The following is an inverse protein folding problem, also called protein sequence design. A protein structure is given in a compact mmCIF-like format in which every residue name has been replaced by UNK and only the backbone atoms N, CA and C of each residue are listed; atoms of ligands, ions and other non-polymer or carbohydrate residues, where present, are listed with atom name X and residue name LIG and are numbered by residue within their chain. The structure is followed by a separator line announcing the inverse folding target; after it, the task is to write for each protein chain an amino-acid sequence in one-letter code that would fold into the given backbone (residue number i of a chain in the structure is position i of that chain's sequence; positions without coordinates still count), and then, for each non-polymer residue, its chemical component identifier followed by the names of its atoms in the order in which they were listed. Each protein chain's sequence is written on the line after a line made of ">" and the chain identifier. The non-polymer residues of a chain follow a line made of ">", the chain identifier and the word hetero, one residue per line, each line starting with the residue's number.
data_IF_650104467675
#
_entry.id   IF_650104467675
#
_cell.length_a   1.000
_cell.length_b   1.000
_cell.length_c   1.000
_cell.angle_alpha   90.00
_cell.angle_beta   90.00
_cell.angle_gamma   90.00
#
_symmetry.space_group_name_H-M   'P 1'
#
loop_
_entity.id
_entity.type
_entity.pdbx_description
1 polymer ?
#
# COMPACT_ATOMS: atom_id res chain seq x y z
N UNK A 1 -26.95 -40.53 67.80
CA UNK A 1 -26.02 -39.67 67.29
C UNK A 1 -25.51 -39.97 65.41
N UNK A 2 -25.73 -41.38 65.12
CA UNK A 2 -25.15 -41.38 64.15
C UNK A 2 -25.86 -40.87 62.88
N UNK A 3 -27.14 -41.45 63.04
CA UNK A 3 -28.04 -40.90 61.96
C UNK A 3 -27.52 -39.51 61.55
N UNK A 4 -27.62 -38.72 62.07
CA UNK A 4 -28.15 -37.45 61.73
C UNK A 4 -26.30 -36.72 60.81
N UNK A 5 -25.46 -37.85 60.80
CA UNK A 5 -24.37 -37.20 59.87
C UNK A 5 -24.48 -37.92 58.81
N UNK A 6 -24.97 -39.14 58.88
CA UNK A 6 -25.70 -39.27 57.06
C UNK A 6 -25.88 -38.45 56.58
N UNK A 7 -27.58 -37.30 56.42
CA UNK A 7 -28.53 -36.90 56.54
C UNK A 7 -27.78 -35.10 55.98
N UNK A 8 -26.49 -34.79 56.67
CA UNK A 8 -25.67 -33.55 56.16
C UNK A 8 -25.03 -33.79 55.64
N UNK A 9 -24.30 -34.84 55.07
CA UNK A 9 -23.52 -35.81 54.02
C UNK A 9 -24.34 -35.44 52.99
N UNK A 10 -25.93 -35.66 52.77
CA UNK A 10 -26.62 -36.03 51.88
C UNK A 10 -26.90 -34.64 50.91
N UNK A 11 -27.24 -33.53 52.47
CA UNK A 11 -27.75 -32.68 51.56
C UNK A 11 -26.72 -31.35 51.71
N UNK A 12 -25.62 -31.64 51.88
CA UNK A 12 -23.94 -30.82 51.25
C UNK A 12 -23.34 -31.80 50.06
N UNK A 13 -24.29 -32.74 49.70
CA UNK A 13 -23.63 -33.11 48.29
C UNK A 13 -24.65 -32.86 47.42
N UNK A 14 -26.06 -32.55 47.48
CA UNK A 14 -26.78 -32.07 46.89
C UNK A 14 -26.94 -30.24 46.45
N UNK A 15 -26.42 -30.11 47.80
CA UNK A 15 -26.20 -28.43 47.26
C UNK A 15 -24.82 -28.16 46.89
N UNK A 16 -23.71 -28.67 46.38
CA UNK A 16 -22.42 -29.01 45.72
C UNK A 16 -23.22 -29.15 44.49
N UNK A 17 -24.14 -30.37 44.07
CA UNK A 17 -24.56 -30.58 42.69
C UNK A 17 -25.09 -29.63 42.46
N UNK A 18 -25.85 -28.85 42.97
CA UNK A 18 -27.06 -27.70 42.48
C UNK A 18 -26.21 -26.52 42.02
N UNK A 19 -24.75 -26.16 42.70
CA UNK A 19 -23.52 -24.98 42.25
C UNK A 19 -22.91 -25.80 41.10
N UNK A 20 -22.47 -26.37 40.96
CA UNK A 20 -22.27 -27.13 39.93
C UNK A 20 -23.35 -26.89 38.48
N UNK A 21 -24.70 -26.82 38.42
CA UNK A 21 -25.67 -26.90 37.64
C UNK A 21 -25.79 -25.37 36.69
N UNK A 22 -25.30 -24.35 38.25
CA UNK A 22 -25.59 -23.07 37.60
C UNK A 22 -24.40 -22.24 36.68
N UNK A 23 -23.46 -23.01 36.19
CA UNK A 23 -22.42 -21.79 35.60
C UNK A 23 -22.69 -22.01 34.04
N UNK A 24 -23.47 -23.20 33.29
CA UNK A 24 -22.99 -23.37 31.63
C UNK A 24 -23.57 -22.33 30.68
N UNK A 25 -24.59 -21.53 30.96
CA UNK A 25 -25.34 -20.35 30.40
C UNK A 25 -24.59 -19.05 30.65
N UNK A 26 -23.68 -18.94 31.35
CA UNK A 26 -22.55 -17.63 31.70
C UNK A 26 -21.93 -18.02 31.12
N UNK A 27 -21.00 -18.84 30.38
CA UNK A 27 -19.91 -18.61 29.67
C UNK A 27 -20.03 -18.33 28.14
N UNK A 28 -20.99 -18.20 27.35
CA UNK A 28 -21.68 -17.79 26.16
C UNK A 28 -21.89 -16.59 26.07
N UNK A 29 -20.93 -15.72 26.95
CA UNK A 29 -21.25 -14.32 26.49
C UNK A 29 -20.24 -13.72 25.37
N UNK A 30 -21.33 -13.43 24.19
CA UNK A 30 -21.13 -12.73 23.12
C UNK A 30 -20.40 -11.71 23.61
N UNK A 31 -19.28 -10.97 23.65
CA UNK A 31 -18.84 -10.02 23.50
C UNK A 31 -19.77 -8.52 23.32
N UNK A 32 -19.96 -8.20 24.27
CA UNK A 32 -20.90 -7.00 24.32
C UNK A 32 -20.89 -6.00 23.13
N UNK A 33 -19.50 -5.82 22.92
CA UNK A 33 -19.15 -4.80 21.92
C UNK A 33 -18.93 -5.29 20.49
N UNK A 34 -18.63 -6.20 20.00
CA UNK A 34 -18.65 -7.07 18.82
C UNK A 34 -19.78 -7.55 18.57
N UNK A 35 -20.55 -7.48 17.26
CA UNK A 35 -21.16 -8.29 16.90
C UNK A 35 -20.63 -9.38 16.12
N UNK A 36 -21.10 -10.91 16.42
CA UNK A 36 -20.51 -11.74 15.74
C UNK A 36 -20.59 -11.71 14.06
N UNK A 37 -19.53 -12.03 13.55
CA UNK A 37 -19.15 -11.88 12.02
C UNK A 37 -20.24 -12.35 11.06
N UNK A 38 -20.92 -13.28 11.70
CA UNK A 38 -22.27 -14.00 11.20
C UNK A 38 -23.19 -14.04 11.19
N UNK A 39 -23.96 -12.12 12.44
CA UNK A 39 -24.43 -11.35 12.20
C UNK A 39 -24.37 -10.00 11.24
N UNK A 40 -23.09 -9.82 11.46
CA UNK A 40 -22.72 -8.44 10.84
C UNK A 40 -22.84 -8.58 9.41
N UNK A 41 -23.04 -9.54 8.80
CA UNK A 41 -22.32 -9.42 7.19
C UNK A 41 -24.54 -10.16 6.56
N UNK A 42 -25.44 -9.75 7.23
CA UNK A 42 -26.51 -10.46 7.20
C UNK A 42 -27.15 -9.65 6.48
N UNK A 43 -27.38 -8.15 6.05
CA UNK A 43 -27.83 -7.27 5.84
C UNK A 43 -27.52 -5.86 5.34
N UNK A 44 -27.75 -4.74 4.15
CA UNK A 44 -26.83 -4.30 3.69
C UNK A 44 -26.03 -3.12 4.48
N UNK A 45 -27.09 -2.51 5.84
CA UNK A 45 -25.71 -2.00 6.64
C UNK A 45 -24.28 -3.14 7.15
N UNK A 46 -24.60 -4.05 7.41
CA UNK A 46 -23.70 -4.60 8.15
C UNK A 46 -22.30 -5.10 6.96
N UNK A 47 -22.89 -5.82 5.97
CA UNK A 47 -22.17 -5.63 4.85
C UNK A 47 -20.99 -3.90 4.24
N UNK A 48 -22.22 -3.31 4.22
CA UNK A 48 -21.67 -1.72 3.98
C UNK A 48 -20.36 -1.08 5.07
N UNK A 49 -20.86 -1.63 6.29
CA UNK A 49 -19.57 -1.09 7.44
C UNK A 49 -18.46 -2.17 7.14
N UNK A 50 -18.97 -3.40 6.67
CA UNK A 50 -17.77 -4.47 6.33
C UNK A 50 -16.65 -3.80 5.47
N UNK A 51 -17.39 -3.30 3.93
CA UNK A 51 -16.65 -2.97 3.34
C UNK A 51 -16.11 -1.68 3.63
N UNK A 52 -16.30 -0.73 4.88
CA UNK A 52 -15.45 0.62 5.60
C UNK A 52 -14.81 0.12 6.06
N UNK A 53 -14.61 -1.26 6.95
CA UNK A 53 -13.71 -2.00 7.74
C UNK A 53 -12.82 -2.70 7.15
N UNK A 54 -12.77 -2.72 5.84
CA UNK A 54 -11.79 -3.24 4.37
C UNK A 54 -11.05 -2.20 4.26
N UNK A 55 -11.89 -0.75 3.92
CA UNK A 55 -10.81 0.30 3.19
C UNK A 55 -10.02 0.89 4.59
N UNK A 56 -10.72 0.88 6.23
CA UNK A 56 -9.78 1.15 6.93
C UNK A 56 -8.17 0.21 7.21
N UNK A 57 -8.35 -0.96 6.55
CA UNK A 57 -7.48 -1.88 7.22
C UNK A 57 -6.33 -1.27 6.25
N UNK A 58 -6.50 -0.46 5.07
CA UNK A 58 -5.26 -0.18 4.20
C UNK A 58 -4.75 1.42 4.86
N UNK A 59 -5.63 1.67 5.83
CA UNK A 59 -5.44 3.27 6.56
C UNK A 59 -4.32 2.82 7.52
N UNK A 60 -4.29 1.32 8.21
CA UNK A 60 -2.97 1.54 9.37
C UNK A 60 -1.95 1.50 8.76
N UNK A 61 -1.44 2.53 10.15
CA UNK A 61 0.43 3.01 10.15
C UNK A 61 1.62 1.72 9.60
N UNK A 62 1.00 0.69 10.33
CA UNK A 62 1.96 0.07 9.63
C UNK A 62 1.92 -1.06 7.80
N UNK A 63 0.97 -0.39 7.96
CA UNK A 63 0.66 -0.54 5.82
C UNK A 63 0.43 0.37 5.20
N UNK A 64 -0.37 1.00 4.91
CA UNK A 64 -0.30 1.98 3.33
C UNK A 64 -0.99 3.31 4.30
N UNK A 65 -0.67 3.75 5.51
CA UNK A 65 -1.25 4.47 5.99
C UNK A 65 -0.11 5.41 6.50
N UNK A 66 1.10 5.22 6.45
CA UNK A 66 2.51 5.55 6.74
C UNK A 66 3.83 4.92 6.28
N UNK A 67 3.93 3.87 7.39
CA UNK A 67 5.53 3.07 6.93
C UNK A 67 5.61 2.14 5.85
N UNK A 68 4.77 2.53 4.45
CA UNK A 68 4.73 1.82 3.18
C UNK A 68 5.87 3.11 2.76
N UNK A 69 5.24 4.37 2.77
CA UNK A 69 6.10 5.36 2.12
C UNK A 69 7.62 5.67 2.46
N UNK A 70 7.30 5.82 4.34
CA UNK A 70 8.52 5.65 4.76
C UNK A 70 9.64 4.95 4.72
N UNK A 71 9.24 3.44 4.69
CA UNK A 71 9.94 1.87 4.48
C UNK A 71 10.37 2.20 3.11
N UNK A 72 9.87 2.69 1.80
CA UNK A 72 10.34 2.49 0.79
C UNK A 72 10.93 3.54 0.40
N UNK A 73 10.98 4.85 1.26
CA UNK A 73 11.97 5.97 0.75
C UNK A 73 13.23 5.63 1.17
N UNK A 74 13.22 5.13 2.89
CA UNK A 74 14.64 4.22 3.37
C UNK A 74 15.27 3.64 2.52
N UNK A 75 14.09 2.56 1.58
CA UNK A 75 14.98 1.91 0.69
C UNK A 75 15.58 2.33 -0.49
N UNK A 76 15.09 3.25 -1.08
CA UNK A 76 15.58 4.07 -2.25
C UNK A 76 16.48 4.75 -1.75
N UNK A 77 16.81 5.25 -0.41
CA UNK A 77 17.50 6.03 0.26
C UNK A 77 16.94 7.81 -0.02
N UNK A 78 16.01 8.08 -0.23
CA UNK A 78 15.95 9.17 -0.54
C UNK A 78 15.38 10.17 0.52
N UNK A 79 15.76 9.30 1.75
CA UNK A 79 15.64 10.10 2.89
C UNK A 79 16.82 9.83 4.21
N UNK A 80 16.99 9.82 5.37
CA UNK A 80 18.06 9.31 6.01
C UNK A 80 16.99 9.71 7.32
N UNK A 81 17.57 8.49 7.76
CA UNK A 81 17.13 8.01 9.23
C UNK A 81 17.96 8.31 10.43
N UNK A 82 17.16 9.36 11.31
CA UNK A 82 17.75 9.91 12.53
C UNK A 82 17.53 10.04 13.67
N UNK A 83 16.21 8.58 13.80
CA UNK A 83 16.05 8.62 14.81
C UNK A 83 16.72 7.21 15.91
N UNK A 84 16.02 7.27 17.07
CA UNK A 84 16.42 6.70 17.92
C UNK A 84 15.90 4.82 17.40
N UNK A 85 14.81 4.66 17.02
CA UNK A 85 14.25 3.03 16.47
C UNK A 85 14.94 2.08 15.29
N UNK A 86 15.54 1.21 15.96
CA UNK A 86 16.87 0.45 15.09
C UNK A 86 16.40 -0.33 13.83
N UNK A 87 14.81 -0.46 14.63
CA UNK A 87 14.55 -1.56 13.11
C UNK A 87 14.38 -0.72 11.82
N UNK A 88 14.02 0.68 11.12
CA UNK A 88 14.36 1.62 10.59
C UNK A 88 15.35 1.42 9.83
N UNK A 89 16.13 1.62 10.99
CA UNK A 89 17.76 2.11 10.80
C UNK A 89 18.45 0.76 9.83
N UNK A 90 17.85 -0.49 10.40
CA UNK A 90 18.12 -2.06 9.45
C UNK A 90 17.56 -1.76 7.98
N UNK A 91 16.20 -1.37 8.27
CA UNK A 91 15.53 -0.71 6.38
C UNK A 91 16.83 -0.25 5.69
N UNK A 92 16.93 1.05 6.26
CA UNK A 92 18.15 2.12 5.57
C UNK A 92 18.93 1.47 5.55
N UNK A 93 20.20 0.57 5.96
CA UNK A 93 20.83 -0.01 6.15
C UNK A 93 20.26 -1.19 5.16
N UNK A 94 19.48 -1.30 4.41
CA UNK A 94 19.27 -2.84 4.12
C UNK A 94 19.72 -3.96 4.73
N UNK A 95 19.08 -4.20 5.70
CA UNK A 95 19.71 -5.82 6.64
C UNK A 95 18.51 -6.01 7.72
N UNK A 96 17.62 -6.14 7.23
CA UNK A 96 16.23 -6.48 7.90
C UNK A 96 15.99 -7.67 8.40
N UNK A 97 16.00 -8.49 9.18
CA UNK A 97 16.07 -9.63 9.76
C UNK A 97 14.83 -10.12 9.47
N UNK A 98 13.92 -11.54 9.70
CA UNK A 98 12.76 -11.80 9.34
C UNK A 98 11.77 -11.54 10.77
N UNK A 99 12.29 -10.97 11.92
CA UNK A 99 11.81 -10.21 13.42
C UNK A 99 11.80 -9.06 13.17
N UNK A 100 12.23 -8.22 12.30
CA UNK A 100 12.48 -6.57 12.41
C UNK A 100 10.87 -6.15 12.70
N UNK A 101 10.22 -5.01 14.07
CA UNK A 101 9.18 -4.82 14.35
C UNK A 101 8.80 -3.62 13.07
N UNK A 102 9.24 -3.43 12.43
CA UNK A 102 8.78 -2.24 11.52
C UNK A 102 8.32 -2.98 10.12
N UNK A 103 8.79 -4.42 10.19
CA UNK A 103 8.39 -4.65 8.75
C UNK A 103 7.47 -6.49 8.86
N UNK A 104 7.17 -6.54 9.93
CA UNK A 104 6.31 -7.66 10.02
C UNK A 104 5.44 -7.27 10.50
N UNK A 105 4.74 -6.15 10.84
CA UNK A 105 3.27 -5.74 10.77
C UNK A 105 2.86 -5.32 9.18
N UNK A 106 3.90 -4.81 8.55
CA UNK A 106 3.02 -4.79 7.18
C UNK A 106 2.51 -6.24 6.57
N UNK A 107 3.07 -7.74 6.42
CA UNK A 107 2.73 -8.48 6.40
C UNK A 107 1.49 -8.97 7.30
N UNK A 108 1.26 -8.63 8.38
CA UNK A 108 0.00 -9.04 9.12
C UNK A 108 -0.91 -8.23 8.62
N UNK A 109 -0.61 -6.93 8.57
CA UNK A 109 -2.05 -5.36 7.88
C UNK A 109 -2.47 -6.14 6.85
N UNK A 110 -1.19 -6.07 5.65
CA UNK A 110 -1.76 -6.68 4.35
C UNK A 110 -2.74 -8.10 4.48
N UNK A 111 -2.28 -8.80 5.02
CA UNK A 111 -3.20 -10.76 4.96
C UNK A 111 -4.54 -9.70 5.58
N UNK A 112 -4.80 -8.73 6.92
CA UNK A 112 -5.65 -8.52 7.43
C UNK A 112 -6.85 -7.59 6.62
N UNK A 113 -6.27 -6.76 5.59
CA UNK A 113 -6.84 -6.20 4.51
C UNK A 113 -7.31 -6.87 3.42
N UNK A 114 -6.83 -8.08 3.33
CA UNK A 114 -7.24 -9.01 2.11
C UNK A 114 -8.43 -10.09 3.08
N UNK A 115 -8.27 -10.30 4.05
CA UNK A 115 -9.66 -10.83 4.82
C UNK A 115 -10.43 -10.37 4.60
N UNK A 116 -10.48 -8.98 5.29
CA UNK A 116 -11.69 -8.20 4.89
C UNK A 116 -12.52 -7.98 4.26
N UNK A 117 -11.71 -7.71 2.94
CA UNK A 117 -11.76 -7.83 1.61
C UNK A 117 -12.50 -9.31 1.35
N UNK A 118 -11.77 -10.12 1.58
CA UNK A 118 -12.44 -11.88 1.01
C UNK A 118 -14.14 -11.70 1.60
N UNK A 119 -14.16 -11.16 2.69
CA UNK A 119 -15.24 -11.66 3.79
C UNK A 119 -16.89 -10.69 3.05
N UNK A 120 -16.23 -9.79 2.45
CA UNK A 120 -17.55 -8.89 1.81
C UNK A 120 -17.68 -9.78 0.34
N UNK A 121 -17.05 -10.07 -0.81
CA UNK A 121 -16.39 -10.75 -1.70
C UNK A 121 -16.93 -11.79 -1.51
N UNK A 122 -17.05 -12.50 -0.36
CA UNK A 122 -17.75 -14.19 -0.44
C UNK A 122 -19.46 -13.63 -0.06
N UNK A 123 -19.48 -12.98 0.62
CA UNK A 123 -21.02 -12.96 0.61
C UNK A 123 -21.70 -12.16 -0.22
N UNK A 124 -21.06 -10.73 -0.74
CA UNK A 124 -21.79 -10.94 -2.40
C UNK A 124 -22.13 -11.49 -3.43
N UNK A 125 -20.72 -12.90 -3.47
CA UNK A 125 -20.76 -13.68 -4.73
C UNK A 125 -21.88 -14.95 -4.37
N UNK A 126 -22.09 -15.17 -2.60
CA UNK A 126 -23.16 -15.89 -2.01
C UNK A 126 -24.84 -15.57 -2.08
N UNK A 127 -24.83 -13.98 -2.31
CA UNK A 127 -26.01 -13.55 -2.63
C UNK A 127 -27.41 -13.98 -1.85
N UNK A 128 -27.07 -13.97 -0.78
CA UNK A 128 -27.77 -14.12 0.80
C UNK A 128 -28.53 -13.02 0.77
N UNK A 129 -27.94 -11.92 0.78
CA UNK A 129 -28.82 -10.61 0.98
C UNK A 129 -29.57 -10.58 -0.15
N UNK A 130 -30.75 -10.04 0.11
CA UNK A 130 -31.81 -9.72 -0.98
C UNK A 130 -32.65 -8.54 -0.50
N UNK A 131 -32.35 -7.81 0.27
CA UNK A 131 -32.59 -6.07 0.18
C UNK A 131 -32.69 -5.64 -1.12
N UNK A 132 -33.83 -5.07 -1.11
CA UNK A 132 -33.26 -4.10 -2.42
C UNK A 132 -32.26 -2.72 -2.68
N UNK A 133 -31.94 -2.23 -1.54
CA UNK A 133 -31.14 -1.43 -1.15
C UNK A 133 -29.36 -1.99 -1.30
N UNK A 134 -28.96 -3.40 -0.85
CA UNK A 134 -27.96 -4.38 -1.43
C UNK A 134 -28.18 -4.44 -2.76
N UNK A 135 -29.11 -5.00 -3.28
CA UNK A 135 -29.12 -5.04 -4.76
C UNK A 135 -29.01 -4.45 -5.69
N UNK A 136 -29.27 -3.06 -5.61
CA UNK A 136 -29.34 -1.39 -6.00
C UNK A 136 -27.88 -1.43 -5.72
N UNK A 137 -26.58 -1.65 -4.88
CA UNK A 137 -25.36 -1.50 -4.52
C UNK A 137 -24.41 -2.62 -4.81
N UNK A 138 -24.91 -3.70 -4.55
CA UNK A 138 -23.91 -4.66 -4.83
C UNK A 138 -22.54 -4.96 -5.64
N UNK A 139 -22.81 -4.19 -6.91
CA UNK A 139 -21.91 -4.49 -8.00
C UNK A 139 -20.71 -3.42 -7.57
N UNK A 140 -21.02 -1.89 -7.04
CA UNK A 140 -20.41 -1.33 -6.39
C UNK A 140 -19.69 -1.57 -4.86
N UNK A 141 -20.16 -2.32 -4.26
CA UNK A 141 -20.03 -3.12 -2.55
C UNK A 141 -18.45 -4.09 -3.30
N UNK A 142 -19.03 -5.10 -4.45
CA UNK A 142 -17.95 -6.15 -4.78
C UNK A 142 -17.09 -5.79 -5.42
N UNK A 143 -17.18 -4.54 -6.27
CA UNK A 143 -16.04 -3.93 -7.33
C UNK A 143 -15.19 -3.30 -6.30
N UNK A 144 -15.70 -2.32 -4.92
CA UNK A 144 -14.59 -2.01 -4.22
C UNK A 144 -14.35 -3.23 -2.84
N UNK A 145 -14.39 -3.97 -2.68
CA UNK A 145 -13.49 -4.91 -2.13
C UNK A 145 -12.58 -5.94 -2.83
N UNK A 146 -12.91 -5.80 -4.55
CA UNK A 146 -11.85 -6.73 -5.57
C UNK A 146 -10.64 -5.60 -5.20
N UNK A 147 -11.23 -4.40 -5.76
CA UNK A 147 -9.87 -3.72 -5.58
C UNK A 147 -9.04 -3.45 -4.59
N UNK A 148 -9.81 -3.38 -3.13
CA UNK A 148 -8.99 -3.76 -1.72
C UNK A 148 -8.15 -4.84 -1.68
N UNK A 149 -9.20 -5.91 -2.44
CA UNK A 149 -8.18 -7.39 -2.35
C UNK A 149 -6.70 -7.15 -2.87
N UNK A 150 -6.98 -6.53 -4.33
CA UNK A 150 -5.81 -6.15 -5.14
C UNK A 150 -4.79 -5.73 -4.99
N UNK A 151 -5.11 -4.37 -4.40
CA UNK A 151 -4.40 -3.66 -3.47
C UNK A 151 -3.34 -4.14 -2.94
N UNK A 152 -3.90 -4.91 -2.32
CA UNK A 152 -3.42 -5.65 -0.79
C UNK A 152 -1.96 -6.59 -1.30
N UNK A 153 -2.54 -7.51 -2.29
CA UNK A 153 -1.70 -8.38 -2.94
C UNK A 153 -0.69 -7.60 -3.89
N UNK A 154 -1.28 -7.06 -4.65
CA UNK A 154 0.12 -5.88 -5.45
C UNK A 154 1.23 -5.39 -4.28
N UNK A 155 1.01 -4.48 -3.25
CA UNK A 155 1.58 -3.58 -2.25
C UNK A 155 2.77 -4.61 -1.47
N UNK A 156 1.98 -5.85 -1.32
CA UNK A 156 3.18 -6.87 -0.51
C UNK A 156 3.65 -7.87 -1.49
N UNK A 157 3.51 -8.45 -2.60
CA UNK A 157 4.24 -8.80 -4.13
C UNK A 157 5.29 -8.20 -4.56
N UNK A 158 5.56 -6.18 -4.05
CA UNK A 158 6.79 -6.11 -4.44
C UNK A 158 7.61 -5.99 -3.35
N UNK A 159 7.06 -6.03 -2.38
CA UNK A 159 8.20 -5.80 -0.94
C UNK A 159 8.60 -7.29 -0.51
N UNK A 160 8.01 -8.14 -0.85
CA UNK A 160 8.21 -9.66 -0.64
C UNK A 160 8.89 -10.38 -1.36
N UNK A 161 8.68 -10.46 -2.42
CA UNK A 161 8.83 -10.68 -3.97
C UNK A 161 10.11 -9.91 -5.08
N UNK A 162 10.84 -10.65 -5.50
CA UNK A 162 11.79 -10.19 -6.70
C UNK A 162 10.66 -9.19 -7.47
N UNK A 163 11.21 -8.50 -8.53
CA UNK A 163 10.74 -7.70 -9.18
C UNK A 163 10.36 -8.41 -10.52
N UNK A 164 8.97 -8.13 -10.95
CA UNK A 164 8.77 -8.67 -12.97
C UNK A 164 9.70 -8.66 -13.34
N UNK A 165 10.32 -9.58 -14.23
CA UNK A 165 11.43 -10.22 -14.78
C UNK A 165 12.14 -10.28 -13.71
N UNK A 166 12.48 -10.78 -13.34
CA UNK A 166 13.88 -11.31 -11.86
C UNK A 166 14.05 -12.68 -12.53
N UNK A 167 12.84 -13.46 -12.89
CA UNK A 167 13.04 -14.53 -13.98
C UNK A 167 12.21 -14.24 -15.06
N UNK A 168 12.69 -15.04 -16.26
CA UNK A 168 12.22 -14.84 -17.79
C UNK A 168 10.62 -14.45 -17.82
N UNK A 169 9.91 -16.28 -16.97
CA UNK A 169 8.69 -15.96 -16.91
C UNK A 169 7.50 -16.01 -15.58
N UNK A 170 8.40 -15.05 -14.42
CA UNK A 170 8.34 -14.50 -13.41
C UNK A 170 7.64 -16.00 -12.58
N UNK A 171 8.45 -17.16 -12.64
CA UNK A 171 8.39 -18.66 -12.02
C UNK A 171 8.62 -17.76 -10.31
N UNK A 172 9.69 -17.17 -9.78
CA UNK A 172 10.23 -16.71 -8.95
C UNK A 172 9.04 -16.54 -8.08
N UNK A 173 9.42 -17.15 -6.19
CA UNK A 173 8.25 -17.06 -5.40
C UNK A 173 7.77 -15.51 -5.28
N UNK A 174 6.64 -15.26 -5.24
CA UNK A 174 6.00 -13.86 -4.21
C UNK A 174 5.11 -13.97 -3.11
N UNK A 175 4.24 -13.99 -3.03
CA UNK A 175 3.37 -14.68 -1.75
C UNK A 175 2.27 -15.46 -1.78
N UNK A 176 2.02 -15.73 -0.23
CA UNK A 176 0.57 -16.75 -0.76
C UNK A 176 -0.98 -15.72 -1.26
N UNK A 177 -1.37 -16.26 -2.12
CA UNK A 177 -2.46 -15.46 -2.51
C UNK A 177 -3.85 -16.29 -1.92
N UNK A 178 -4.81 -15.67 -0.92
CA UNK A 178 -5.72 -15.71 -0.06
C UNK A 178 -7.15 -15.35 -1.23
N UNK A 179 -8.17 -16.10 -1.21
CA UNK A 179 -9.15 -15.93 -2.24
C UNK A 179 -10.92 -16.02 -1.04
N UNK A 180 -10.59 -16.75 -0.20
CA UNK A 180 -11.38 -16.55 0.48
C UNK A 180 -11.29 -16.05 2.41
N UNK A 181 -12.28 -15.49 2.80
CA UNK A 181 -12.02 -15.00 4.06
C UNK A 181 -12.36 -16.01 5.37
N UNK A 182 -11.52 -16.40 6.37
CA UNK A 182 -11.67 -16.88 7.46
C UNK A 182 -12.62 -16.34 8.66
N UNK A 183 -13.52 -17.01 8.53
CA UNK A 183 -14.67 -16.70 9.66
C UNK A 183 -14.37 -17.48 10.57
N UNK A 184 -13.96 -18.87 11.21
CA UNK A 184 -13.59 -19.56 12.15
C UNK A 184 -11.90 -20.04 11.95
N UNK A 185 -11.43 -20.31 13.12
CA UNK A 185 -9.80 -20.49 12.99
C UNK A 185 -9.75 -22.32 12.30
N UNK A 186 -10.80 -22.96 12.01
CA UNK A 186 -10.27 -24.38 10.89
C UNK A 186 -10.33 -23.67 9.59
N UNK A 187 -10.75 -22.22 8.90
CA UNK A 187 -10.68 -21.80 8.05
C UNK A 187 -8.87 -21.54 7.55
N UNK A 188 -8.60 -21.49 8.60
CA UNK A 188 -7.48 -20.95 8.51
C UNK A 188 -6.69 -22.21 7.69
N UNK A 189 -5.73 -21.56 6.38
CA UNK A 189 -5.22 -22.80 5.91
C UNK A 189 -3.51 -22.17 5.60
N UNK A 190 -2.60 -23.33 5.44
CA UNK A 190 -1.05 -23.03 5.52
C UNK A 190 -0.96 -22.77 4.23
N UNK A 191 -1.59 -21.91 2.96
CA UNK A 191 -1.24 -21.49 1.89
C UNK A 191 0.74 -21.63 1.91
N UNK A 192 0.82 -21.77 0.72
CA UNK A 192 2.62 -22.13 0.52
C UNK A 192 2.26 -20.43 -0.61
N UNK A 193 3.60 -19.77 -0.52
CA UNK A 193 3.77 -18.87 -1.80
C UNK A 193 3.81 -19.31 -3.25
N UNK A 194 2.80 -18.21 -3.89
CA UNK A 194 2.34 -18.51 -5.16
C UNK A 194 3.73 -17.83 -6.00
N UNK A 195 3.78 -17.84 -7.25
CA UNK A 195 4.91 -17.28 -8.00
C UNK A 195 4.22 -15.67 -8.72
N UNK A 196 5.45 -15.28 -8.58
CA UNK A 196 4.85 -13.85 -8.83
C UNK A 196 4.11 -13.40 -9.97
N UNK A 197 4.07 -14.65 -11.55
CA UNK A 197 3.34 -14.67 -12.11
C UNK A 197 1.82 -14.98 -11.62
N UNK A 198 1.22 -15.96 -10.79
CA UNK A 198 -0.18 -16.21 -10.39
C UNK A 198 -0.01 -15.07 -9.36
N UNK A 199 0.92 -14.34 -8.46
CA UNK A 199 -0.20 -13.00 -7.58
C UNK A 199 -0.47 -12.18 -8.70
N UNK A 200 0.24 -11.97 -9.67
CA UNK A 200 -0.31 -10.81 -10.87
C UNK A 200 -1.56 -11.64 -11.44
N UNK A 201 -1.40 -12.42 -11.85
CA UNK A 201 -2.75 -12.79 -12.36
C UNK A 201 -3.83 -12.96 -11.86
N UNK A 202 -4.14 -13.18 -10.16
CA UNK A 202 -4.84 -12.95 -9.43
C UNK A 202 -5.63 -11.13 -9.24
N UNK A 203 -4.00 -10.15 -8.94
CA UNK A 203 -4.60 -8.63 -9.01
C UNK A 203 -5.10 -7.94 -10.18
N UNK A 204 -4.81 -9.19 -11.56
CA UNK A 204 -5.24 -8.79 -12.60
C UNK A 204 -6.34 -8.89 -12.57
N UNK A 205 -7.39 -9.94 -12.56
CA UNK A 205 -8.10 -10.49 -12.45
C UNK A 205 -9.38 -9.77 -11.46
N UNK A 206 -8.99 -9.34 -9.96
CA UNK A 206 -9.98 -8.82 -9.42
C UNK A 206 -10.18 -7.34 -10.20
N UNK A 207 -8.82 -6.84 -10.60
CA UNK A 207 -8.98 -5.65 -10.93
C UNK A 207 -10.11 -5.29 -12.51
N UNK A 208 -9.94 -6.20 -13.08
CA UNK A 208 -10.82 -6.25 -14.80
C UNK A 208 -11.84 -6.52 -13.85
N UNK A 209 -12.14 -7.33 -13.25
CA UNK A 209 -14.00 -7.83 -12.71
C UNK A 209 -14.20 -6.46 -11.77
N UNK A 210 -13.22 -5.72 -10.91
CA UNK A 210 -13.63 -4.49 -10.61
C UNK A 210 -14.24 -3.31 -11.53
N UNK A 211 -13.25 -3.35 -12.44
CA UNK A 211 -13.59 -2.23 -13.72
C UNK A 211 -14.93 -2.58 -14.37
N UNK A 212 -15.78 -3.60 -14.17
CA UNK A 212 -17.15 -4.40 -14.84
C UNK A 212 -18.19 -3.73 -13.92
N UNK A 213 -17.60 -3.69 -12.60
CA UNK A 213 -19.11 -3.56 -11.32
C UNK A 213 -18.97 -2.02 -11.12
N UNK A 214 -17.85 -1.12 -11.17
CA UNK A 214 -17.36 -0.13 -10.44
C UNK A 214 -18.32 0.62 -11.54
N UNK A 215 -18.82 1.93 -10.73
CA UNK A 215 -19.44 2.96 -11.43
C UNK A 215 -18.35 3.94 -12.04
N UNK A 216 -18.83 4.32 -13.47
CA UNK A 216 -18.24 4.95 -14.68
C UNK A 216 -17.48 6.45 -13.95
N UNK A 217 -18.37 7.01 -13.34
CA UNK A 217 -17.91 8.22 -12.15
C UNK A 217 -17.74 7.91 -10.27
N UNK A 218 -16.85 9.00 -10.12
CA UNK A 218 -16.31 8.25 -8.54
C UNK A 218 -17.59 8.66 -7.73
N UNK A 219 -18.21 8.63 -6.73
CA UNK A 219 -18.64 8.64 -5.20
C UNK A 219 -17.71 8.72 -4.06
N UNK A 220 -17.12 10.08 -4.22
CA UNK A 220 -15.89 10.00 -3.32
C UNK A 220 -16.20 9.32 -2.22
N UNK A 221 -15.66 8.75 -1.12
CA UNK A 221 -14.17 8.48 -1.41
C UNK A 221 -13.50 7.13 -2.43
N UNK A 222 -14.85 6.23 -2.50
CA UNK A 222 -15.15 4.75 -3.28
C UNK A 222 -14.19 5.15 -4.95
N UNK A 223 -13.67 4.13 -5.34
CA UNK A 223 -13.22 4.45 -6.19
C UNK A 223 -14.48 3.75 -7.31
N UNK A 224 -13.54 4.85 -8.87
CA UNK A 224 -14.85 4.36 -9.98
C UNK A 224 -13.99 3.37 -10.90
N UNK A 225 -14.49 3.17 -12.33
CA UNK A 225 -14.33 2.32 -12.99
C UNK A 225 -12.39 3.23 -14.03
N UNK A 226 -12.43 4.41 -13.55
CA UNK A 226 -11.50 5.22 -14.10
C UNK A 226 -10.53 5.01 -13.44
N UNK A 227 -10.53 5.02 -11.61
CA UNK A 227 -9.86 4.57 -10.63
C UNK A 227 -9.23 3.05 -10.75
N UNK A 228 -10.28 2.07 -10.97
CA UNK A 228 -9.75 0.95 -11.11
C UNK A 228 -8.59 0.71 -12.04
N UNK A 229 -9.35 1.47 -13.29
CA UNK A 229 -8.26 1.54 -14.97
C UNK A 229 -6.64 2.02 -14.30
N UNK A 230 -6.71 3.09 -13.53
CA UNK A 230 -5.66 3.67 -13.56
C UNK A 230 -4.57 2.84 -12.65
N UNK A 231 -5.09 2.24 -11.44
CA UNK A 231 -4.29 1.58 -10.72
C UNK A 231 -3.59 0.25 -11.54
N UNK A 232 -5.39 -0.66 -12.54
CA UNK A 232 -4.41 -1.53 -13.06
C UNK A 232 -3.00 -1.29 -13.93
N UNK A 233 -3.45 0.09 -14.88
CA UNK A 233 -2.03 0.68 -15.44
C UNK A 233 -0.87 0.24 -14.93
N UNK A 234 -0.58 0.73 -13.70
CA UNK A 234 0.47 0.79 -12.92
C UNK A 234 0.87 -0.60 -12.40
N UNK A 235 -0.13 -1.59 -12.12
CA UNK A 235 0.18 -3.23 -11.69
C UNK A 235 0.46 -3.76 -13.32
N UNK A 236 0.42 -3.53 -14.32
CA UNK A 236 0.84 -3.94 -15.74
C UNK A 236 2.35 -3.39 -15.82
N UNK A 237 2.43 -1.95 -15.59
CA UNK A 237 3.71 -0.90 -16.11
C UNK A 237 4.88 -2.27 -15.03
N UNK A 238 4.26 -2.68 -13.57
CA UNK A 238 5.33 -3.12 -12.58
C UNK A 238 5.80 -4.16 -13.05
N UNK A 239 4.17 -4.80 -13.76
CA UNK A 239 4.24 -6.29 -14.18
C UNK A 239 5.19 -6.42 -16.15
N UNK A 240 5.60 -4.99 -16.10
CA UNK A 240 6.15 -5.15 -17.85
C UNK A 240 5.33 -5.28 -18.93
N UNK A 241 3.99 -5.72 -18.82
CA UNK A 241 3.35 -5.29 -19.87
C UNK A 241 2.86 -3.95 -20.44
N UNK A 242 3.84 -3.68 -21.05
CA UNK A 242 3.59 -2.32 -21.59
C UNK A 242 2.60 -2.25 -22.86
N UNK A 243 1.64 -3.10 -23.41
CA UNK A 243 1.26 -2.69 -24.52
C UNK A 243 -0.65 -2.44 -22.86
N UNK A 244 -0.28 -3.15 -22.28
CA UNK A 244 -2.02 -2.72 -21.17
C UNK A 244 -1.50 -1.44 -20.58
N UNK A 245 -0.63 -1.47 -19.72
CA UNK A 245 0.17 -0.47 -19.16
C UNK A 245 -0.45 0.82 -20.02
N UNK A 246 -0.28 1.22 -21.19
CA UNK A 246 0.05 2.26 -22.05
C UNK A 246 -1.64 2.17 -22.69
N UNK A 247 -2.22 1.38 -23.14
CA UNK A 247 -3.98 1.38 -23.13
C UNK A 247 -4.69 1.95 -21.57
N UNK A 248 -4.43 1.68 -20.60
CA UNK A 248 -5.06 1.51 -19.77
C UNK A 248 -5.33 2.85 -19.07
N UNK A 249 -3.80 3.47 -19.46
CA UNK A 249 -3.52 5.19 -18.77
C UNK A 249 -4.03 5.96 -19.81
N UNK A 250 -4.20 5.46 -20.87
CA UNK A 250 -4.85 6.50 -22.38
C UNK A 250 -5.82 6.62 -21.99
N UNK A 251 -7.19 5.21 -21.90
CA UNK A 251 -8.43 5.09 -21.07
C UNK A 251 -8.48 6.67 -20.29
N UNK A 252 -7.53 6.32 -19.30
CA UNK A 252 -7.94 7.04 -18.30
C UNK A 252 -7.50 8.18 -18.22
N UNK A 253 -6.82 8.54 -19.13
CA UNK A 253 -6.68 10.44 -19.95
C UNK A 253 -7.79 11.09 -20.64
N UNK A 254 -8.38 9.98 -21.70
CA UNK A 254 -9.57 10.28 -22.44
C UNK A 254 -10.34 10.36 -21.65
N UNK A 255 -10.88 9.68 -20.41
CA UNK A 255 -11.99 9.83 -19.71
C UNK A 255 -12.47 11.18 -19.01
N UNK A 256 -10.78 12.36 -18.42
CA UNK A 256 -11.23 13.22 -18.51
C UNK A 256 -11.67 13.19 -17.35
N UNK A 257 -11.79 11.93 -16.61
CA UNK A 257 -12.52 12.19 -14.93
C UNK A 257 -11.16 12.48 -14.21
N UNK A 258 -9.95 12.59 -14.29
CA UNK A 258 -8.90 13.54 -13.46
C UNK A 258 -8.23 14.26 -14.26
N UNK A 259 -7.27 15.66 -13.40
CA UNK A 259 -6.27 16.05 -14.48
C UNK A 259 -5.39 16.86 -13.21
N UNK A 260 -4.28 17.31 -14.12
CA UNK A 260 -3.54 18.00 -13.13
C UNK A 260 -3.89 19.33 -12.01
N UNK A 261 -3.58 19.51 -10.96
CA UNK A 261 -3.89 20.40 -10.37
C UNK A 261 -2.98 22.29 -11.09
N UNK A 262 -3.25 23.23 -10.66
CA UNK A 262 -2.62 24.01 -11.49
C UNK A 262 -1.36 24.24 -11.00
N UNK A 263 -1.13 23.74 -10.10
CA UNK A 263 0.52 24.24 -8.72
C UNK A 263 0.36 22.64 -8.34
N UNK A 264 1.75 22.47 -8.13
CA UNK A 264 1.79 20.88 -7.55
C UNK A 264 2.07 20.60 -6.52
N UNK A 265 1.75 21.47 -5.56
CA UNK A 265 1.58 21.73 -3.90
C UNK A 265 0.20 21.63 -3.67
N UNK A 266 -0.83 21.83 -4.26
CA UNK A 266 -2.21 22.04 -4.22
C UNK A 266 -2.40 20.53 -3.86
N UNK A 267 -2.12 19.59 -4.49
CA UNK A 267 -2.85 17.83 -3.99
C UNK A 267 -2.83 17.91 -2.31
N UNK A 268 -1.30 18.10 -2.16
CA UNK A 268 -1.06 17.61 -0.62
C UNK A 268 -1.64 18.76 0.04
N UNK A 269 -2.40 19.79 -0.17
CA UNK A 269 -2.99 20.91 0.68
C UNK A 269 -4.28 20.97 0.47
N UNK A 270 -4.79 19.89 -0.57
CA UNK A 270 -6.52 20.29 -0.97
C UNK A 270 -6.67 18.23 -1.25
N UNK A 271 -7.45 17.94 0.25
CA UNK A 271 -7.72 16.30 -0.16
C UNK A 271 -8.84 15.76 -1.31
N UNK A 272 -8.64 15.06 -2.03
CA UNK A 272 -9.45 14.88 -2.97
C UNK A 272 -9.44 15.90 -4.36
N UNK A 273 -8.60 16.20 -4.60
CA UNK A 273 -8.34 17.56 -5.43
C UNK A 273 -8.75 17.00 -6.69
N UNK A 274 -8.83 17.45 -7.70
CA UNK A 274 -8.56 17.14 -9.71
C UNK A 274 -7.85 16.15 -9.88
N UNK A 275 -6.34 16.11 -9.64
CA UNK A 275 -5.81 15.71 -9.83
C UNK A 275 -5.28 13.96 -8.46
N UNK A 276 -6.07 14.32 -7.65
CA UNK A 276 -6.72 12.26 -6.89
C UNK A 276 -7.09 11.50 -7.54
N UNK A 277 -6.33 10.27 -7.46
CA UNK A 277 -7.36 9.11 -8.16
C UNK A 277 -7.40 8.08 -6.68
N UNK A 278 -6.56 8.26 -5.98
CA UNK A 278 -6.94 7.48 -4.70
C UNK A 278 -6.18 7.91 -3.74
N UNK A 279 -6.60 8.24 -2.61
CA UNK A 279 -5.71 8.69 -1.16
C UNK A 279 -6.37 7.38 -0.29
N UNK A 280 -5.52 7.67 0.33
CA UNK A 280 -6.08 6.67 1.93
C UNK A 280 -5.98 7.62 2.52
N UNK A 281 -7.32 7.94 3.21
CA UNK A 281 -7.88 8.89 3.87
C UNK A 281 -7.74 9.23 5.05
N UNK A 282 -7.49 10.00 5.75
CA UNK A 282 -7.59 10.39 7.41
C UNK A 282 -8.16 11.25 7.47
N UNK A 283 -8.51 11.42 9.03
CA UNK A 283 -9.78 12.59 9.47
C UNK A 283 -8.80 12.79 10.73
N UNK A 284 -9.34 14.11 11.52
CA UNK A 284 -9.29 14.32 12.71
C UNK A 284 -9.26 13.64 14.19
N UNK A 285 -10.50 12.53 13.40
CA UNK A 285 -10.80 12.06 14.97
C UNK A 285 -9.96 10.58 14.21
N UNK A 286 -10.13 10.07 12.72
CA UNK A 286 -9.62 8.52 12.57
C UNK A 286 -8.14 9.00 12.11
N UNK A 287 -7.14 8.42 12.65
CA UNK A 287 -5.69 8.40 11.87
C UNK A 287 -4.78 8.35 13.31
N UNK A 288 -3.84 7.79 12.70
CA UNK A 288 -2.63 7.45 13.95
C UNK A 288 -1.81 8.22 14.92
N UNK A 289 -3.11 9.40 15.24
CA UNK A 289 -2.47 9.96 16.01
C UNK A 289 -1.90 9.74 17.78
N UNK A 290 -2.78 8.85 18.20
CA UNK A 290 -1.86 8.24 19.44
C UNK A 290 -0.95 7.09 19.80
N UNK A 291 -0.52 7.19 18.29
CA UNK A 291 0.78 6.00 17.82
C UNK A 291 2.26 7.05 17.25
N UNK A 292 1.65 8.30 16.94
CA UNK A 292 2.39 9.03 16.47
C UNK A 292 3.25 8.61 15.17
N UNK A 293 2.35 7.53 14.58
CA UNK A 293 3.66 6.51 13.82
C UNK A 293 2.62 7.15 12.14
N UNK A 294 2.57 8.79 12.02
CA UNK A 294 2.11 9.20 10.73
C UNK A 294 3.20 10.13 10.17
N UNK A 295 2.97 10.30 8.54
CA UNK A 295 3.54 10.43 7.79
C UNK A 295 4.76 12.42 8.74
N UNK A 296 3.54 13.08 8.67
CA UNK A 296 3.58 14.28 9.62
C UNK A 296 4.30 14.32 10.87
N UNK A 297 4.34 13.44 11.21
CA UNK A 297 4.84 13.27 12.83
C UNK A 297 6.23 12.40 12.48
N UNK A 298 6.76 12.15 11.47
CA UNK A 298 8.16 11.54 11.07
C UNK A 298 8.72 12.29 10.43
N UNK A 299 8.46 13.31 9.62
CA UNK A 299 8.92 14.30 8.75
C UNK A 299 9.02 15.16 8.83
N UNK A 300 8.10 16.00 10.30
CA UNK A 300 8.54 17.18 10.85
C UNK A 300 9.58 18.14 11.54
N UNK A 301 10.00 18.42 11.79
CA UNK A 301 11.21 18.52 12.57
C UNK A 301 10.77 19.47 14.47
N UNK A 302 9.38 19.31 14.33
CA UNK A 302 9.03 20.10 15.42
C UNK A 302 8.39 19.07 15.93
N UNK A 303 8.21 17.63 15.69
CA UNK A 303 7.48 16.60 16.06
C UNK A 303 8.96 15.85 16.12
N UNK A 304 8.64 14.72 15.62
CA UNK A 304 9.48 13.31 16.19
C UNK A 304 11.31 14.02 15.29
N UNK A 305 11.21 14.51 14.71
CA UNK A 305 12.62 14.86 14.06
C UNK A 305 13.58 14.07 13.42
N UNK A 306 12.64 12.47 13.13
CA UNK A 306 13.28 11.54 13.05
C UNK A 306 14.01 11.10 11.60
N UNK A 307 13.62 12.32 10.73
CA UNK A 307 13.57 12.01 9.06
C UNK A 307 14.48 13.39 8.32
N UNK A 308 15.50 13.31 7.91
CA UNK A 308 16.29 14.16 7.09
C UNK A 308 16.31 13.95 5.85
N UNK A 309 16.07 14.77 4.70
CA UNK A 309 16.44 14.55 3.11
C UNK A 309 17.79 14.61 2.77
N UNK A 310 18.18 14.08 2.35
CA UNK A 310 19.64 14.15 1.58
C UNK A 310 19.69 15.46 0.45
N UNK A 311 20.62 16.19 0.58
CA UNK A 311 20.61 17.65 -0.81
C UNK A 311 20.84 17.04 -1.92
N UNK A 312 21.46 15.87 -2.17
CA UNK A 312 21.44 14.96 -3.47
C UNK A 312 19.91 15.21 -4.12
N UNK A 313 19.14 14.93 -3.17
CA UNK A 313 17.58 15.16 -3.44
C UNK A 313 16.93 16.35 -4.04
N UNK A 314 17.75 17.45 -3.34
CA UNK A 314 16.90 18.92 -3.21
C UNK A 314 17.88 19.46 -4.96
N UNK A 315 19.03 18.67 -4.90
CA UNK A 315 19.64 19.46 -6.26
C UNK A 315 19.56 19.09 -7.42
N UNK A 316 18.37 17.83 -7.76
CA UNK A 316 17.79 17.54 -8.95
C UNK A 316 16.71 18.58 -8.81
N UNK A 317 16.34 19.54 -8.20
CA UNK A 317 15.35 20.65 -9.04
C UNK A 317 16.21 21.83 -9.49
N UNK A 318 15.49 22.24 -10.52
CA UNK A 318 16.05 23.51 -11.06
C UNK A 318 15.25 24.98 -10.05
N UNK A 319 16.22 25.80 -10.17
CA UNK A 319 15.43 26.92 -9.39
C UNK A 319 13.70 27.76 -9.40
N UNK A 320 13.22 27.59 -10.86
CA UNK A 320 12.12 27.89 -11.10
C UNK A 320 11.21 26.62 -10.86
N UNK A 321 11.39 25.61 -10.54
CA UNK A 321 10.48 24.56 -10.18
C UNK A 321 9.65 24.90 -9.08
N UNK A 322 8.41 24.44 -9.07
CA UNK A 322 7.70 25.14 -8.09
C UNK A 322 7.42 23.74 -7.27
N UNK A 323 8.33 22.58 -7.67
CA UNK A 323 8.14 21.58 -6.53
C UNK A 323 9.08 21.60 -5.59
N UNK A 324 10.08 22.98 -5.48
CA UNK A 324 11.01 23.02 -4.29
C UNK A 324 9.97 23.76 -3.30
N UNK A 325 9.19 24.21 -3.64
CA UNK A 325 8.02 24.47 -2.33
C UNK A 325 7.39 22.69 -1.86
N UNK A 326 8.02 21.87 -2.13
CA UNK A 326 7.97 20.61 -1.28
C UNK A 326 8.91 20.47 -0.50
N UNK A 327 10.04 21.16 -0.04
CA UNK A 327 11.08 21.50 0.59
C UNK A 327 11.00 22.17 1.40
N UNK A 328 11.70 22.26 2.68
CA UNK A 328 12.13 23.29 3.47
C UNK A 328 13.72 23.33 4.18
N UNK A 329 14.25 23.97 4.77
CA UNK A 329 15.43 23.89 5.22
C UNK A 329 15.35 24.68 6.54
N UNK A 330 16.59 24.22 7.42
CA UNK A 330 16.45 24.80 8.86
C UNK A 330 18.21 24.08 9.36
N UNK A 331 18.83 25.73 9.67
CA UNK A 331 20.54 25.75 9.82
C UNK A 331 20.51 26.20 10.98
N UNK A 332 21.35 25.53 12.02
CA UNK A 332 21.77 25.30 12.88
C UNK A 332 23.14 24.70 13.61
N UNK A 333 23.79 25.62 13.95
CA UNK A 333 25.43 25.32 14.39
C UNK A 333 26.18 24.79 12.65
N UNK A 334 26.08 25.72 11.69
CA UNK A 334 26.51 25.41 10.26
C UNK A 334 26.16 24.56 9.97
N UNK A 335 25.31 23.52 10.40
CA UNK A 335 24.62 22.29 9.79
C UNK A 335 23.26 22.58 8.94
N UNK A 336 22.80 22.45 7.89
CA UNK A 336 21.64 22.68 7.32
C UNK A 336 20.61 21.01 6.77
N UNK A 337 20.01 21.20 7.59
CA UNK A 337 19.14 19.65 7.38
C UNK A 337 17.71 20.44 6.78
N UNK A 338 17.58 19.22 5.54
CA UNK A 338 16.40 19.73 4.58
C UNK A 338 15.20 18.62 5.30
N UNK A 339 13.92 19.27 4.97
CA UNK A 339 12.41 18.37 5.53
C UNK A 339 11.84 18.37 4.53
N UNK A 340 10.31 17.82 4.52
CA UNK A 340 9.52 17.86 3.83
C UNK A 340 8.26 18.85 3.91
N UNK A 341 7.68 19.34 2.96
CA UNK A 341 6.74 20.01 3.29
C UNK A 341 5.38 19.41 2.47
N UNK A 342 5.56 18.17 2.17
CA UNK A 342 4.66 17.02 1.77
C UNK A 342 3.08 17.28 2.96
N UNK A 343 3.77 16.50 3.99
CA UNK A 343 2.84 15.73 5.33
C UNK A 343 3.10 17.07 6.63
N UNK A 344 1.81 17.70 6.38
CA UNK A 344 2.20 18.86 7.55
C UNK A 344 1.22 18.35 8.71
N UNK A 345 0.10 17.63 8.67
CA UNK A 345 -0.64 17.39 9.84
C UNK A 345 -1.34 15.52 9.52
N UNK A 346 -1.82 15.18 10.63
CA UNK A 346 -1.70 14.32 11.00
C UNK A 346 -3.15 13.44 10.36
N UNK A 347 -3.61 14.61 10.11
CA UNK A 347 -4.84 14.55 9.32
C UNK A 347 -4.53 14.41 7.74
N UNK A 348 -3.68 14.39 7.24
CA UNK A 348 -3.40 14.76 5.87
C UNK A 348 -3.70 13.19 4.98
N UNK A 349 -4.28 13.04 4.11
CA UNK A 349 -4.22 12.11 3.13
C UNK A 349 -2.81 11.55 2.98
N UNK A 350 -2.91 10.11 2.97
CA UNK A 350 -1.58 9.58 2.39
C UNK A 350 -1.93 9.76 0.69
N UNK A 351 -1.47 10.14 -0.57
CA UNK A 351 -1.25 9.67 -1.56
C UNK A 351 -1.04 7.92 -1.90
N UNK A 352 -2.29 7.85 -2.75
CA UNK A 352 -1.59 6.27 -3.23
C UNK A 352 -1.91 6.33 -4.81
N UNK A 353 -2.07 7.49 -5.39
CA UNK A 353 -2.47 7.74 -6.64
C UNK A 353 -2.85 8.80 -7.45
N UNK A 354 -1.92 9.55 -8.09
CA UNK A 354 -1.87 10.65 -8.76
C UNK A 354 -2.30 10.60 -10.11
N UNK A 355 -2.67 11.64 -10.86
CA UNK A 355 -3.10 11.36 -12.08
C UNK A 355 -1.68 12.04 -13.17
N UNK A 356 -0.96 12.76 -12.19
CA UNK A 356 0.93 13.27 -12.93
C UNK A 356 1.07 11.72 -12.57
N UNK A 357 0.93 10.45 -11.86
CA UNK A 357 1.82 9.31 -12.24
C UNK A 357 1.22 8.22 -13.56
N UNK A 358 -0.09 8.65 -14.04
CA UNK A 358 -0.61 7.69 -15.27
C UNK A 358 -0.40 8.89 -16.60
N UNK A 359 -0.15 10.00 -16.23
CA UNK A 359 0.60 10.62 -17.85
C UNK A 359 2.38 9.28 -17.69
N UNK A 360 2.98 9.68 -16.99
CA UNK A 360 4.28 8.91 -16.61
C UNK A 360 4.32 7.59 -16.75
N UNK A 361 3.27 6.76 -16.66
CA UNK A 361 3.02 4.98 -16.97
C UNK A 361 2.96 5.12 -18.12
N UNK A 362 2.02 5.95 -19.00
CA UNK A 362 1.34 6.23 -20.51
C UNK A 362 3.22 6.30 -21.16
N UNK A 363 3.71 7.47 -20.90
CA UNK A 363 5.40 8.26 -21.10
C UNK A 363 6.22 6.80 -21.71
N UNK A 364 5.85 6.36 -20.02
CA UNK A 364 7.51 4.94 -20.02
C UNK A 364 6.95 4.01 -20.74
N UNK A 365 5.55 3.35 -20.64
CA UNK A 365 5.28 2.48 -21.84
C UNK A 365 5.37 2.85 -23.29
N UNK A 366 4.93 4.11 -23.70
CA UNK A 366 5.09 4.05 -25.07
C UNK A 366 6.89 4.07 -25.56
N UNK A 367 7.35 4.38 -24.29
CA UNK A 367 9.20 4.27 -24.56
C UNK A 367 9.51 2.96 -25.05
N UNK A 368 8.78 1.98 -23.60
CA UNK A 368 8.95 0.77 -23.59
C UNK A 368 8.57 -0.04 -24.91
N UNK A 369 7.24 0.19 -25.16
CA UNK A 369 7.06 0.02 -26.79
C UNK A 369 7.57 0.45 -28.18
N UNK A 370 9.14 1.27 -27.67
CA UNK A 370 9.21 2.00 -28.94
C UNK A 370 11.00 2.04 -29.05
N UNK A 371 11.64 1.05 -27.81
CA UNK A 371 13.05 1.21 -28.19
C UNK A 371 14.23 2.37 -28.68
N UNK A 372 13.68 1.85 -30.10
CA UNK A 372 14.54 2.67 -31.47
C UNK A 372 14.03 3.91 -31.53
N UNK A 373 12.71 4.50 -31.32
CA UNK A 373 12.72 6.07 -31.43
C UNK A 373 12.04 6.62 -30.22
N UNK A 374 11.71 7.91 -30.50
CA UNK A 374 11.12 8.65 -29.33
C UNK A 374 9.71 9.04 -30.06
N UNK A 375 8.95 8.57 -29.18
CA UNK A 375 7.34 8.86 -29.53
C UNK A 375 6.69 10.60 -29.16
N UNK A 376 6.44 11.00 -29.67
CA UNK A 376 5.77 12.09 -29.53
C UNK A 376 4.79 12.60 -28.44
N UNK A 377 4.11 11.35 -28.54
CA UNK A 377 3.20 12.00 -27.20
C UNK A 377 3.90 11.38 -25.57
N UNK A 378 5.08 10.77 -26.00
CA UNK A 378 5.62 10.16 -24.68
C UNK A 378 6.26 12.18 -23.80
N UNK A 379 7.10 12.57 -25.26
CA UNK A 379 7.52 13.90 -24.63
C UNK A 379 6.66 15.03 -24.73
N UNK A 380 5.15 14.89 -25.07
CA UNK A 380 4.17 15.79 -24.95
C UNK A 380 3.88 15.63 -23.13
N UNK A 381 3.17 14.50 -22.57
CA UNK A 381 2.84 13.97 -21.68
C UNK A 381 4.30 14.69 -20.63
N UNK A 382 5.52 14.23 -20.65
CA UNK A 382 6.34 14.69 -19.62
C UNK A 382 6.57 16.39 -19.88
N UNK A 383 6.51 16.78 -21.23
CA UNK A 383 6.04 18.40 -21.35
C UNK A 383 4.82 19.18 -20.34
N UNK A 384 3.84 18.09 -20.46
CA UNK A 384 2.32 18.72 -19.87
C UNK A 384 3.05 18.89 -17.80
N UNK A 385 3.60 17.77 -17.76
CA UNK A 385 4.04 17.79 -16.17
C UNK A 385 5.47 18.90 -15.63
N UNK A 386 6.30 19.08 -16.78
CA UNK A 386 7.23 19.93 -16.72
C UNK A 386 6.61 21.33 -16.76
N UNK A 387 5.73 21.64 -17.89
CA UNK A 387 5.11 23.25 -17.78
C UNK A 387 4.48 23.35 -16.36
N UNK A 388 3.80 22.54 -16.10
CA UNK A 388 3.09 22.33 -14.57
C UNK A 388 3.90 23.17 -13.79
N UNK A 389 4.93 22.35 -13.32
CA UNK A 389 5.66 22.93 -12.46
C UNK A 389 6.95 23.79 -12.66
N UNK A 390 6.24 24.87 -13.84
CA UNK A 390 7.85 25.61 -14.27
C UNK A 390 8.71 25.49 -14.74
N UNK A 391 9.57 24.13 -14.45
CA UNK A 391 10.47 23.33 -14.91
C UNK A 391 11.16 23.28 -16.43
N UNK A 392 12.34 22.83 -16.61
CA UNK A 392 12.71 23.27 -17.93
C UNK A 392 12.53 21.99 -18.62
N UNK A 393 11.79 22.02 -20.21
CA UNK A 393 11.31 20.97 -21.10
C UNK A 393 12.43 20.94 -22.02
N UNK A 394 13.24 19.88 -22.37
CA UNK A 394 14.38 19.70 -22.96
C UNK A 394 13.83 18.42 -24.07
N UNK A 395 13.64 18.51 -25.30
CA UNK A 395 13.24 17.66 -25.63
C UNK A 395 13.92 16.77 -26.54
N UNK A 396 14.13 15.69 -25.72
CA UNK A 396 15.00 14.07 -26.17
C UNK A 396 15.06 14.24 -27.68
N UNK A 397 16.48 13.69 -27.96
CA UNK A 397 16.44 13.45 -29.32
C UNK A 397 16.89 11.79 -29.77
N UNK A 398 16.79 11.32 -28.48
CA UNK A 398 17.64 9.75 -28.62
C UNK A 398 16.67 8.80 -27.97
N UNK A 399 16.12 7.37 -27.64
CA UNK A 399 15.36 6.74 -27.02
C UNK A 399 15.98 6.45 -25.96
N UNK A 400 16.89 6.86 -25.69
CA UNK A 400 18.19 6.97 -24.22
C UNK A 400 17.76 7.59 -23.67
N UNK A 401 17.61 9.42 -24.15
CA UNK A 401 17.43 10.48 -23.58
C UNK A 401 15.86 10.81 -23.18
N UNK A 402 15.30 10.00 -23.78
CA UNK A 402 13.63 10.00 -23.53
C UNK A 402 13.66 8.78 -22.28
N UNK A 403 14.15 7.78 -22.41
CA UNK A 403 13.84 6.82 -21.32
C UNK A 403 14.89 7.47 -19.85
N UNK A 404 15.63 8.07 -20.00
CA UNK A 404 16.70 8.83 -18.79
C UNK A 404 15.84 10.33 -18.26
N UNK A 405 15.06 11.34 -19.20
CA UNK A 405 14.29 12.19 -19.03
C UNK A 405 12.77 11.37 -18.18
N UNK A 406 12.41 10.32 -18.72
CA UNK A 406 11.35 10.00 -18.09
C UNK A 406 11.33 9.44 -16.22
N UNK A 407 12.48 8.78 -16.42
CA UNK A 407 13.41 8.68 -15.09
C UNK A 407 13.46 9.63 -14.18
N UNK A 408 13.78 10.48 -14.26
CA UNK A 408 14.21 11.63 -13.63
C UNK A 408 12.94 12.38 -13.37
N UNK A 409 11.82 12.21 -14.42
CA UNK A 409 10.49 13.25 -14.09
C UNK A 409 9.78 11.96 -13.30
N UNK A 410 9.83 11.14 -13.14
CA UNK A 410 9.34 10.17 -12.57
C UNK A 410 10.12 10.43 -10.63
N UNK A 411 11.26 10.51 -10.40
CA UNK A 411 11.68 10.84 -9.36
C UNK A 411 11.44 12.25 -8.55
N UNK A 412 11.40 13.17 -9.35
CA UNK A 412 10.85 14.69 -9.43
C UNK A 412 9.38 14.44 -8.93
N UNK A 413 8.61 13.99 -9.79
CA UNK A 413 7.02 13.80 -9.76
C UNK A 413 6.60 13.66 -8.12
N UNK A 414 7.04 12.10 -8.51
CA UNK A 414 6.96 11.37 -7.53
C UNK A 414 7.32 11.18 -5.94
N UNK A 415 7.99 12.43 -5.69
CA UNK A 415 8.79 12.44 -4.31
C UNK A 415 8.41 12.21 -3.22
N UNK A 416 8.64 11.26 -2.03
CA UNK A 416 8.25 10.97 -0.80
C UNK A 416 6.92 10.27 -1.60
N UNK A 417 6.68 9.21 -2.37
CA UNK A 417 5.31 9.31 -2.46
C UNK A 417 5.44 7.22 -2.53
N UNK A 418 6.74 6.98 -2.41
CA UNK A 418 7.16 5.56 -2.16
C UNK A 418 7.03 4.90 -3.19
N UNK A 419 7.46 5.48 -4.66
CA UNK A 419 7.33 4.76 -5.92
C UNK A 419 8.96 4.60 -6.35
N UNK A 420 9.82 5.51 -6.08
CA UNK A 420 11.34 5.22 -6.79
C UNK A 420 11.62 3.92 -6.30
N UNK A 421 11.99 3.59 -5.34
CA UNK A 421 12.37 2.44 -4.86
C UNK A 421 11.99 1.38 -5.75
N UNK A 422 10.30 0.99 -5.88
CA UNK A 422 10.20 0.04 -7.28
C UNK A 422 10.82 0.25 -8.72
N UNK A 423 10.42 1.79 -8.92
CA UNK A 423 10.98 2.36 -9.92
C UNK A 423 12.05 2.02 -10.30
N UNK A 424 13.46 1.85 -9.83
CA UNK A 424 14.69 1.44 -9.76
C UNK A 424 14.84 -0.28 -10.29
N UNK A 425 14.24 -1.00 -9.23
CA UNK A 425 14.04 -2.18 -9.25
C UNK A 425 13.42 -2.72 -10.93
N UNK A 426 12.33 -2.05 -11.23
CA UNK A 426 11.80 -2.64 -12.73
C UNK A 426 12.84 -2.16 -13.76
N UNK A 427 13.48 -0.63 -13.66
CA UNK A 427 14.87 0.03 -14.52
C UNK A 427 15.64 -1.05 -14.82
N UNK A 428 15.90 -1.92 -13.49
CA UNK A 428 16.96 -2.81 -13.28
C UNK A 428 18.56 -1.76 -13.04
N UNK A 429 18.25 -0.52 -12.33
CA UNK A 429 19.34 0.39 -12.15
C UNK A 429 20.55 -0.25 -10.72
N UNK A 430 21.27 -0.13 -10.60
CA UNK A 430 22.22 -0.54 -9.89
C UNK A 430 22.64 0.49 -8.60
N UNK A 431 21.64 1.48 -9.03
CA UNK A 431 22.04 2.88 -7.74
C UNK A 431 21.13 3.05 -6.98
N UNK A 432 21.07 2.19 -6.22
CA UNK A 432 20.12 2.04 -5.16
C UNK A 432 21.37 2.09 -3.83
N UNK A 433 20.82 3.01 -3.44
CA UNK A 433 22.21 3.67 -1.97
C UNK A 433 21.68 3.26 -1.06
N UNK A 434 22.37 3.03 0.14
CA UNK A 434 22.18 3.09 1.27
C UNK A 434 21.66 4.63 1.58
N UNK A 435 20.96 4.54 2.73
CA UNK A 435 20.15 5.87 3.18
C UNK A 435 21.31 6.48 4.19
N UNK A 436 22.05 6.07 4.80
CA UNK A 436 23.20 6.59 5.85
C UNK A 436 24.16 6.83 4.74
N UNK A 437 24.86 8.18 5.70
CA UNK A 437 26.03 8.91 5.15
C UNK A 437 27.24 8.18 5.86
N UNK A 438 27.15 6.90 6.41
CA UNK A 438 28.08 6.21 6.60
C UNK A 438 29.23 5.69 5.59
N UNK A 439 30.39 5.93 5.61
CA UNK A 439 31.56 5.80 4.95
C UNK A 439 31.31 4.79 3.89
N UNK A 440 30.60 4.21 3.71
CA UNK A 440 30.49 3.14 2.65
C UNK A 440 29.33 3.32 1.35
N UNK A 441 29.37 4.07 0.37
CA UNK A 441 28.38 4.29 -0.31
C UNK A 441 28.62 3.24 -1.08
N UNK A 442 27.68 2.09 -0.33
CA UNK A 442 27.79 0.57 -0.89
C UNK A 442 26.12 0.73 -2.01
N UNK A 443 26.47 0.45 -3.42
CA UNK A 443 25.51 0.08 -4.31
C UNK A 443 25.19 -1.57 -4.47
N UNK A 444 23.50 -1.75 -4.42
CA UNK A 444 23.35 -2.85 -4.65
C UNK A 444 22.67 -3.01 -5.91
N UNK A 445 22.63 -3.90 -6.48
CA UNK A 445 21.94 -4.62 -8.01
C UNK A 445 20.40 -4.84 -7.46
N UNK A 446 19.71 -4.57 -8.49
CA UNK A 446 18.48 -4.08 -8.29
C UNK A 446 17.81 -5.52 -7.90
N UNK A 447 18.72 -6.78 -8.13
CA UNK A 447 18.28 -7.93 -7.71
C UNK A 447 18.94 -8.81 -6.61
N UNK A 448 19.29 -7.99 -5.96
CA UNK A 448 20.01 -8.20 -3.86
C UNK A 448 19.48 -8.82 -3.65
N UNK A 449 19.17 -9.77 -2.70
CA UNK A 449 18.18 -10.37 -1.86
C UNK A 449 17.60 -9.61 -0.73
N UNK A 450 18.51 -8.11 -0.26
CA UNK A 450 18.48 -7.44 0.54
C UNK A 450 17.43 -5.81 -0.06
N UNK A 451 17.39 -6.68 -1.28
CA UNK A 451 16.06 -5.16 -1.99
C UNK A 451 14.60 -5.73 -1.56
N UNK A 452 14.28 -7.05 -1.04
CA UNK A 452 13.04 -7.43 -0.41
C UNK A 452 13.32 -7.89 0.62
N UNK A 453 11.84 -7.68 1.71
CA UNK A 453 11.49 -8.11 2.88
C UNK A 453 11.67 -9.52 3.31
N UNK A 454 12.61 -10.31 4.27
CA UNK A 454 12.28 -11.24 4.86
C UNK A 454 11.03 -11.83 5.16
N UNK A 455 10.03 -12.84 4.69
CA UNK A 455 8.88 -13.49 5.40
C UNK A 455 9.32 -13.51 6.79
N UNK A 456 8.08 -12.73 7.51
CA UNK A 456 8.55 -12.70 8.81
C UNK A 456 8.25 -14.06 9.33
N UNK A 457 9.41 -14.36 10.42
CA UNK A 457 9.47 -15.35 11.49
C UNK A 457 8.55 -16.14 11.72
N UNK A 458 7.69 -15.19 12.20
CA UNK A 458 6.04 -15.90 13.35
C UNK A 458 5.62 -16.30 12.34
N UNK A 459 5.56 -16.21 10.73
CA UNK A 459 4.54 -16.93 10.17
C UNK A 459 5.73 -18.03 9.60
N UNK A 460 6.70 -18.11 9.37
CA UNK A 460 7.11 -19.47 8.85
C UNK A 460 7.00 -20.41 10.43
N UNK A 461 7.17 -19.99 11.70
CA UNK A 461 6.92 -20.66 12.32
C UNK A 461 5.45 -21.45 12.49
N UNK A 462 4.23 -20.99 12.36
CA UNK A 462 3.19 -21.28 11.97
C UNK A 462 2.22 -21.75 10.61
N UNK A 463 3.29 -21.74 9.74
CA UNK A 463 2.92 -22.26 8.61
C UNK A 463 4.40 -23.00 7.78
N UNK A 464 3.85 -24.19 8.22
CA UNK A 464 5.06 -24.92 6.92
C UNK A 464 5.28 -24.84 5.65
N UNK A 465 4.57 -24.56 4.95
CA UNK A 465 4.70 -24.30 3.38
C UNK A 465 5.23 -23.23 3.24
N UNK A 466 5.56 -22.16 4.05
CA UNK A 466 5.83 -20.83 3.49
C UNK A 466 7.78 -21.40 3.51
N UNK A 467 8.22 -20.70 2.66
CA UNK A 467 9.80 -20.89 2.59
C UNK A 467 10.50 -19.52 2.72
N UNK A 468 11.36 -19.17 3.18
CA UNK A 468 12.21 -18.04 3.61
C UNK A 468 12.67 -17.23 2.16
N UNK A 469 12.70 -16.18 1.79
CA UNK A 469 13.47 -15.71 0.88
C UNK A 469 14.92 -15.60 0.73
N UNK A 470 15.50 -16.11 -0.27
CA UNK A 470 16.77 -16.32 -0.31
C UNK A 470 17.95 -15.39 0.41
N UNK A 471 19.00 -15.99 1.32
CA UNK A 471 19.77 -15.10 2.13
C UNK A 471 19.47 -14.44 3.59
N UNK A 472 17.78 -14.98 4.16
CA UNK A 472 17.66 -14.77 4.97
C UNK A 472 17.09 -15.72 5.98
#
# INVERSE_FOLDING_TARGET
>A
MKKYSKYKIYLMAVMAALFMASCADKLDLEPRQSISENIALTDYTGIENALIGAWDALQNPDFLGANYIMNTELMSGNIYWGGSYTNFSDIADKRILPNNAATQPFWMQGYRAIDRANKVIDVSREGSITEPLYLENKDRILGNALVIRAISHFEMVKVYGQPSGFTSDNSHLGIPVITKGTYIPADATNVSRATVAQVYAQITEDMEEAIELLPSTATSPFPSQSTAKAILARVHLENRNWEKAAQLALEVIESKAFSLNDHPSTFFSSPNSVESILEIAHTASDNPRNTRDDLANYWSPLERNDITIPYRVIEIYEEADLRNSWFFSITSDDVTDWYSNKYQTQSDNVPYMRYAEVLLIRAEALAMLNPGSVPQEAVDLLGKIRQRAHASHTIPETAAELFEAIMLEREKELMHEGSLFFDLKRWKRDDIRFSRATSNNEFLPWNDSRMIYPIPQRELDVNPNLVQNENY
#
